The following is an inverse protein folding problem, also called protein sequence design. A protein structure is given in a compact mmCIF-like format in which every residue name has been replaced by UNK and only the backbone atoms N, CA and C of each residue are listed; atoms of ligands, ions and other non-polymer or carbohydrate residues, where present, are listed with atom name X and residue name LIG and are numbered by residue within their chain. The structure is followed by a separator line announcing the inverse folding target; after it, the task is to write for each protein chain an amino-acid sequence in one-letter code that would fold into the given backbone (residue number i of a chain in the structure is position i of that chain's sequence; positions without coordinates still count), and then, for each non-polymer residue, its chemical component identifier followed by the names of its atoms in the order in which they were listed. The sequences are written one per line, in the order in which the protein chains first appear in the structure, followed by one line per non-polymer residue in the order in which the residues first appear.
data_IF_806605130452
#
_entry.id   IF_806605130452
#
_cell.length_a   1.000
_cell.length_b   1.000
_cell.length_c   1.000
_cell.angle_alpha   90.00
_cell.angle_beta   90.00
_cell.angle_gamma   90.00
#
_symmetry.space_group_name_H-M   'P 1'
#
loop_
_entity.id
_entity.type
_entity.pdbx_description
1 polymer ?
#
# COMPACT_ATOMS: atom_id res chain seq x y z
N UNK A 1 -0.86 12.61 24.66
CA UNK A 1 -0.19 13.44 23.83
C UNK A 1 0.55 12.20 22.50
N UNK A 2 -0.20 12.41 21.21
CA UNK A 2 0.91 11.61 20.13
C UNK A 2 2.52 12.11 20.52
N UNK A 3 3.31 11.24 20.75
CA UNK A 3 4.58 11.22 20.81
C UNK A 3 5.84 12.60 19.84
N UNK A 4 6.56 13.15 20.35
CA UNK A 4 7.29 13.72 19.49
C UNK A 4 7.76 13.07 18.64
N UNK A 5 8.21 11.95 18.64
CA UNK A 5 9.21 10.66 18.04
C UNK A 5 8.14 10.53 16.82
N UNK A 6 6.74 10.41 17.22
CA UNK A 6 5.64 9.04 15.91
C UNK A 6 5.51 10.69 15.25
N UNK A 7 5.21 12.06 15.48
CA UNK A 7 5.00 12.94 14.36
C UNK A 7 5.87 13.06 13.45
N UNK A 8 7.50 13.08 14.10
CA UNK A 8 9.13 13.05 12.88
C UNK A 8 8.87 12.33 12.17
N UNK A 9 8.69 10.99 12.58
CA UNK A 9 8.25 9.68 11.84
C UNK A 9 7.45 9.74 10.37
N UNK A 10 6.41 10.17 10.62
CA UNK A 10 5.43 10.77 9.83
C UNK A 10 5.73 11.83 8.92
N UNK A 11 6.45 12.94 9.44
CA UNK A 11 6.76 13.61 8.73
C UNK A 11 7.97 13.69 7.55
N UNK A 12 8.95 12.55 8.02
CA UNK A 12 9.90 12.26 7.26
C UNK A 12 9.37 11.07 6.78
N UNK A 13 8.67 10.28 6.93
CA UNK A 13 7.91 9.46 5.84
C UNK A 13 7.23 10.07 4.53
N UNK A 14 6.60 10.81 4.96
CA UNK A 14 5.31 11.53 4.14
C UNK A 14 6.79 12.39 3.11
N UNK A 15 7.58 13.21 3.63
CA UNK A 15 8.58 13.60 2.33
C UNK A 15 9.71 12.40 1.66
N UNK A 16 10.00 11.48 2.51
CA UNK A 16 10.36 10.22 1.70
C UNK A 16 9.96 9.92 0.14
N UNK A 17 8.26 9.16 0.54
CA UNK A 17 7.31 9.15 -0.17
C UNK A 17 7.28 9.97 -1.53
N UNK A 18 6.74 11.46 -1.06
CA UNK A 18 6.96 12.41 -2.23
C UNK A 18 8.30 12.54 -2.67
N UNK A 19 9.34 12.16 -2.18
CA UNK A 19 10.81 12.02 -2.76
C UNK A 19 10.86 10.95 -3.82
N UNK A 20 10.18 10.04 -3.99
CA UNK A 20 9.80 8.73 -4.53
C UNK A 20 8.85 9.28 -5.86
N UNK A 21 8.05 9.64 -5.43
CA UNK A 21 6.86 9.97 -6.30
C UNK A 21 7.19 10.95 -7.12
N UNK A 22 8.04 11.73 -6.82
CA UNK A 22 8.80 12.54 -8.02
C UNK A 22 9.97 12.45 -8.90
N UNK A 23 11.18 11.63 -7.66
CA UNK A 23 12.18 11.08 -8.46
C UNK A 23 12.40 9.68 -9.65
N UNK A 24 11.06 9.19 -9.50
CA UNK A 24 11.11 7.49 -10.27
C UNK A 24 10.30 8.37 -11.39
N UNK A 25 9.77 8.92 -11.89
CA UNK A 25 9.15 9.67 -13.22
C UNK A 25 10.50 10.31 -13.70
N UNK A 26 11.51 10.85 -13.16
CA UNK A 26 12.46 11.42 -14.07
C UNK A 26 13.49 10.38 -14.07
N UNK A 27 13.86 9.24 -13.86
CA UNK A 27 14.40 8.22 -14.37
C UNK A 27 14.77 7.37 -16.03
N UNK A 28 13.47 7.65 -15.97
CA UNK A 28 13.16 7.74 -17.50
C UNK A 28 12.19 7.65 -18.56
N UNK A 29 12.09 7.34 -20.14
CA UNK A 29 10.56 7.78 -20.95
C UNK A 29 9.73 7.04 -20.28
N UNK A 30 9.43 5.32 -20.49
CA UNK A 30 9.15 4.51 -19.36
C UNK A 30 7.94 4.86 -18.64
N UNK A 31 8.52 5.77 -17.31
CA UNK A 31 7.67 6.25 -16.51
C UNK A 31 6.87 7.91 -16.94
N UNK A 32 7.10 8.08 -18.04
CA UNK A 32 6.60 9.42 -18.00
C UNK A 32 5.14 9.90 -18.67
N UNK A 33 4.97 8.54 -18.87
CA UNK A 33 3.21 8.28 -19.42
C UNK A 33 2.39 7.43 -18.66
N UNK A 34 2.33 7.93 -17.56
CA UNK A 34 0.55 7.44 -16.78
C UNK A 34 1.54 6.40 -16.05
N UNK A 35 2.27 6.11 -15.41
CA UNK A 35 3.42 4.78 -15.11
C UNK A 35 2.60 4.83 -13.83
N UNK A 36 2.49 5.72 -13.30
CA UNK A 36 1.94 5.88 -11.86
C UNK A 36 0.55 5.19 -11.12
N UNK A 37 0.01 4.89 -12.70
CA UNK A 37 -0.88 4.41 -12.62
C UNK A 37 -1.35 3.32 -13.21
N UNK A 38 0.08 2.33 -14.30
CA UNK A 38 0.35 1.15 -14.49
C UNK A 38 0.14 0.47 -13.75
N UNK A 39 1.59 0.80 -13.01
CA UNK A 39 2.36 -0.07 -12.16
C UNK A 39 1.68 -0.10 -10.39
N UNK A 40 1.40 -1.49 -9.79
CA UNK A 40 0.68 -1.17 -8.53
C UNK A 40 1.99 -1.05 -7.59
N UNK A 41 2.79 -0.60 -8.06
CA UNK A 41 4.41 -0.29 -6.87
C UNK A 41 4.20 0.67 -7.15
N UNK A 42 4.21 1.65 -8.15
CA UNK A 42 4.57 3.19 -8.07
C UNK A 42 2.72 3.62 -7.46
N UNK A 43 1.69 2.99 -8.05
CA UNK A 43 0.51 3.31 -7.23
C UNK A 43 0.42 3.44 -5.74
N UNK A 44 1.65 2.25 -4.91
CA UNK A 44 1.34 1.76 -3.66
C UNK A 44 2.00 2.91 -3.16
N UNK A 45 3.55 3.27 -3.98
CA UNK A 45 4.26 4.48 -3.59
C UNK A 45 3.42 5.56 -3.01
N UNK A 46 2.07 6.04 -4.11
CA UNK A 46 1.59 7.51 -3.86
C UNK A 46 0.72 7.17 -2.99
N UNK A 47 0.29 6.04 -2.86
CA UNK A 47 -0.97 5.32 -1.95
C UNK A 47 0.03 5.75 -0.34
N UNK A 48 1.08 5.47 0.04
CA UNK A 48 1.97 5.40 1.50
C UNK A 48 2.38 7.06 1.13
N UNK A 49 2.36 8.02 -0.01
CA UNK A 49 2.60 9.30 0.51
C UNK A 49 1.49 9.35 0.83
N UNK A 50 0.58 9.75 0.34
CA UNK A 50 -1.06 9.84 0.69
C UNK A 50 -1.45 9.64 2.40
N UNK A 51 -1.46 8.35 2.35
CA UNK A 51 -1.09 7.65 4.13
C UNK A 51 -0.49 8.89 5.46
N UNK A 52 0.63 8.69 4.75
CA UNK A 52 1.93 9.51 5.76
C UNK A 52 1.58 10.80 5.76
N UNK A 53 1.33 11.67 4.66
CA UNK A 53 0.71 13.15 4.65
C UNK A 53 -0.89 13.33 5.33
N UNK A 54 -1.56 12.30 5.52
CA UNK A 54 -3.06 12.57 6.44
C UNK A 54 -2.23 11.98 7.55
N UNK A 55 -1.54 11.06 8.38
CA UNK A 55 -1.10 10.75 9.31
C UNK A 55 -0.10 11.72 10.11
N UNK A 56 0.58 12.47 9.51
CA UNK A 56 1.21 13.91 9.46
C UNK A 56 0.36 14.98 10.03
N UNK A 57 -0.50 15.06 8.81
CA UNK A 57 -1.72 16.08 9.19
C UNK A 57 -2.79 15.78 10.58
N UNK A 58 -2.78 14.93 10.52
CA UNK A 58 -3.51 14.12 11.87
C UNK A 58 -2.81 14.39 12.92
N UNK A 59 -1.58 14.28 13.07
CA UNK A 59 -0.64 14.76 14.41
C UNK A 59 -0.35 15.78 14.54
N UNK A 60 -0.49 16.93 13.90
CA UNK A 60 -0.35 18.10 13.50
C UNK A 60 -1.22 19.10 14.37
N UNK A 61 -2.35 18.75 13.55
CA UNK A 61 -3.69 18.83 13.97
C UNK A 61 -4.46 18.53 15.43
N UNK A 62 -3.82 17.50 16.34
CA UNK A 62 -4.01 17.29 17.54
C UNK A 62 -2.99 17.90 18.19
N UNK A 63 -2.11 18.41 18.00
CA UNK A 63 -1.01 19.35 18.91
C UNK A 63 -1.56 20.66 19.14
N UNK A 64 -1.80 21.10 17.82
CA UNK A 64 -2.41 22.99 17.85
C UNK A 64 -3.90 22.65 18.43
N UNK A 65 -4.34 21.51 18.27
CA UNK A 65 -5.69 21.98 18.57
C UNK A 65 -5.97 21.55 19.92
N UNK A 66 -5.36 21.12 20.49
CA UNK A 66 -4.89 20.41 21.80
C UNK A 66 -6.35 18.76 22.25
N UNK A 67 -6.19 18.08 21.18
CA UNK A 67 -7.31 16.89 21.23
C UNK A 67 -8.90 16.84 20.69
N UNK A 68 -9.44 18.89 20.30
CA UNK A 68 -10.32 18.52 20.15
C UNK A 68 -10.42 18.36 19.04
N UNK A 69 -11.91 17.18 18.90
CA UNK A 69 -12.65 16.66 17.74
C UNK A 69 -12.18 16.44 16.83
N UNK A 70 -10.81 16.12 16.49
CA UNK A 70 -10.13 15.37 14.84
C UNK A 70 -10.81 14.36 14.14
N UNK A 71 -12.06 13.87 14.82
CA UNK A 71 -12.23 12.78 14.88
C UNK A 71 -12.59 12.04 13.15
N UNK A 72 -12.49 12.98 12.34
CA UNK A 72 -12.78 12.62 10.60
C UNK A 72 -11.53 12.26 10.42
N UNK A 73 -10.34 13.33 10.36
CA UNK A 73 -9.28 12.50 10.29
C UNK A 73 -8.23 11.57 10.75
N UNK A 74 -8.45 11.49 11.54
CA UNK A 74 -8.52 9.93 12.41
C UNK A 74 -9.27 8.95 11.74
N UNK A 75 -10.22 8.62 11.49
CA UNK A 75 -11.07 7.60 10.67
C UNK A 75 -10.92 7.71 9.68
N UNK A 76 -10.64 8.37 8.77
CA UNK A 76 -9.76 8.70 7.73
C UNK A 76 -8.57 7.90 7.86
N UNK A 77 -7.81 8.53 8.45
CA UNK A 77 -6.08 8.10 8.89
C UNK A 77 -6.12 6.38 8.74
N UNK A 78 -6.98 5.67 9.91
CA UNK A 78 -7.12 4.56 9.93
C UNK A 78 -7.67 3.46 9.04
N UNK A 79 -9.07 4.20 8.07
CA UNK A 79 -9.65 3.55 6.95
C UNK A 79 -8.64 3.56 5.92
N UNK A 80 -7.96 4.30 5.51
CA UNK A 80 -7.00 4.22 4.72
C UNK A 80 -5.66 3.00 4.94
N UNK A 81 -4.90 3.30 6.21
CA UNK A 81 -4.09 2.13 6.83
C UNK A 81 -4.65 0.90 6.20
N UNK A 82 -5.73 0.98 7.48
CA UNK A 82 -6.19 -0.71 7.13
C UNK A 82 -6.31 -1.28 6.19
N UNK A 83 -7.18 -0.58 5.32
CA UNK A 83 -8.33 -1.37 4.34
C UNK A 83 -7.01 -1.57 3.17
N UNK A 84 -6.15 -0.48 2.83
CA UNK A 84 -5.34 -0.19 1.54
C UNK A 84 -3.64 -0.50 1.65
N UNK A 85 -3.37 1.17 2.60
CA UNK A 85 -1.91 1.45 2.53
C UNK A 85 -1.31 -0.08 3.35
N UNK A 86 -1.70 -0.88 4.49
CA UNK A 86 -0.73 -1.92 4.83
C UNK A 86 -1.20 -3.52 4.02
N UNK A 87 -2.30 -3.70 3.64
CA UNK A 87 -2.68 -4.76 2.86
C UNK A 87 -1.95 -4.73 1.37
N UNK A 88 -2.06 -3.56 0.73
CA UNK A 88 -1.23 -3.28 -0.78
C UNK A 88 0.08 -3.51 -0.34
N UNK A 89 0.63 -2.59 0.16
CA UNK A 89 2.01 -2.74 0.23
C UNK A 89 2.72 -4.20 0.81
N UNK A 90 1.84 -4.76 1.60
CA UNK A 90 2.64 -5.97 1.93
C UNK A 90 2.53 -6.96 1.02
N UNK A 91 1.16 -6.99 0.32
CA UNK A 91 0.84 -7.47 -1.76
C UNK A 91 2.13 -7.05 -2.36
N UNK A 92 2.83 -6.20 -2.05
CA UNK A 92 3.25 -5.82 -3.34
C UNK A 92 4.93 -6.39 -2.80
N UNK A 93 5.28 -6.35 -1.52
CA UNK A 93 6.25 -6.93 -0.96
C UNK A 93 7.12 -8.32 -1.43
N UNK A 94 5.03 -9.06 -0.66
CA UNK A 94 5.52 -10.59 -1.27
C UNK A 94 5.55 -10.87 -2.38
N UNK A 95 4.48 -10.35 -3.42
CA UNK A 95 4.30 -10.52 -4.87
C UNK A 95 5.56 -10.09 -5.47
N UNK A 96 6.83 -8.92 -5.44
CA UNK A 96 7.23 -8.73 -5.72
C UNK A 96 8.68 -9.90 -5.64
N UNK A 97 8.73 -10.19 -4.19
CA UNK A 97 9.99 -10.99 -4.09
C UNK A 97 9.85 -12.04 -4.30
N UNK A 98 8.46 -12.83 -3.88
CA UNK A 98 8.59 -14.16 -4.48
C UNK A 98 8.87 -14.57 -5.78
N UNK A 99 8.30 -13.84 -7.35
CA UNK A 99 8.42 -13.61 -8.08
C UNK A 99 9.88 -13.31 -8.66
N UNK A 100 10.77 -12.43 -7.98
CA UNK A 100 11.76 -12.23 -8.17
C UNK A 100 12.31 -12.71 -7.87
N UNK A 101 12.24 -13.67 -6.93
CA UNK A 101 13.48 -14.91 -6.63
C UNK A 101 13.35 -16.30 -7.22
N UNK A 102 12.12 -16.43 -7.93
CA UNK A 102 11.63 -17.34 -8.68
C UNK A 102 12.39 -17.02 -9.89
N UNK A 103 11.64 -16.02 -10.89
CA UNK A 103 12.31 -15.65 -12.35
C UNK A 103 11.89 -14.15 -12.05
N UNK A 104 13.15 -13.44 -11.98
CA UNK A 104 13.27 -11.90 -11.72
C UNK A 104 12.70 -11.42 -13.40
N UNK A 105 13.07 -12.09 -14.80
CA UNK A 105 12.22 -11.32 -16.03
C UNK A 105 10.75 -11.17 -15.40
N UNK A 106 9.89 -11.94 -15.11
CA UNK A 106 8.54 -11.96 -14.92
C UNK A 106 7.94 -10.44 -14.32
N UNK A 107 8.83 -9.85 -13.65
CA UNK A 107 8.78 -8.43 -13.09
C UNK A 107 9.49 -7.76 -13.05
N UNK A 108 10.64 -7.91 -13.13
CA UNK A 108 11.82 -7.15 -13.04
C UNK A 108 13.04 -7.16 -13.73
N UNK A 109 12.88 -7.08 -15.30
CA UNK A 109 13.90 -7.66 -15.96
C UNK A 109 15.13 -7.27 -15.95
N UNK A 110 16.05 -7.78 -16.59
CA UNK A 110 17.62 -7.07 -16.35
C UNK A 110 17.78 -5.69 -16.90
N UNK A 111 17.34 -5.76 -18.14
CA UNK A 111 17.27 -3.81 -18.53
C UNK A 111 16.78 -3.12 -17.45
N UNK A 112 16.07 -3.35 -16.07
CA UNK A 112 15.61 -2.26 -15.32
C UNK A 112 17.12 -2.08 -14.64
N UNK A 113 18.09 -2.34 -14.05
CA UNK A 113 18.89 -2.43 -13.55
C UNK A 113 20.13 -1.12 -14.09
N UNK A 114 19.64 -0.89 -15.33
CA UNK A 114 20.62 0.45 -15.98
C UNK A 114 19.94 1.76 -15.77
N UNK A 115 18.63 1.45 -15.15
CA UNK A 115 17.53 2.55 -14.87
C UNK A 115 17.60 2.56 -13.25
N UNK A 116 17.41 1.32 -12.56
CA UNK A 116 17.18 1.79 -11.08
C UNK A 116 18.19 0.83 -10.71
N UNK A 117 18.61 2.28 -9.52
CA UNK A 117 20.07 1.71 -8.50
C UNK A 117 19.49 0.76 -7.37
N UNK A 118 20.14 0.25 -7.46
CA UNK A 118 19.66 -0.84 -6.02
C UNK A 118 19.24 -0.47 -4.43
N UNK A 119 19.24 0.83 -4.39
CA UNK A 119 18.68 1.41 -3.26
C UNK A 119 17.06 1.90 -3.50
N UNK A 120 16.77 2.09 -5.28
CA UNK A 120 15.35 2.22 -5.39
C UNK A 120 15.03 1.33 -5.46
N UNK A 121 15.15 -0.17 -5.72
CA UNK A 121 14.54 -1.70 -5.72
C UNK A 121 14.03 -1.98 -4.41
N UNK A 122 14.86 -1.74 -3.52
CA UNK A 122 14.81 -1.67 -1.86
C UNK A 122 13.81 -1.07 -1.59
N UNK A 123 13.65 0.67 -1.89
CA UNK A 123 12.61 1.25 -1.07
C UNK A 123 11.64 1.12 -1.91
N UNK A 124 11.24 0.68 -2.88
CA UNK A 124 9.80 0.41 -3.78
C UNK A 124 9.19 -0.52 -3.02
N UNK A 125 10.33 -2.28 -2.78
CA UNK A 125 9.89 -3.18 -2.33
C UNK A 125 10.24 -3.68 -1.39
N UNK A 126 11.22 -3.02 -0.34
CA UNK A 126 11.28 -3.82 0.90
C UNK A 126 11.15 -2.78 1.77
N UNK A 127 11.26 -1.69 1.73
CA UNK A 127 10.72 -0.57 2.54
C UNK A 127 9.49 0.09 2.56
N UNK A 128 8.73 -0.32 2.01
CA UNK A 128 7.37 -0.21 2.28
C UNK A 128 6.57 -1.18 3.33
N UNK A 129 7.43 -1.90 3.67
CA UNK A 129 6.84 -3.20 4.59
C UNK A 129 7.39 -2.89 5.94
N UNK A 130 8.72 -2.52 5.56
CA UNK A 130 9.30 -2.51 7.13
C UNK A 130 8.49 -1.04 7.39
N UNK A 131 8.52 0.54 6.86
CA UNK A 131 7.79 1.26 7.64
C UNK A 131 6.53 1.19 7.65
N UNK A 132 5.62 0.33 7.08
CA UNK A 132 4.27 -0.19 7.48
C UNK A 132 4.15 -1.11 9.07
N UNK A 133 5.03 -2.16 9.09
CA UNK A 133 5.08 -3.08 9.86
C UNK A 133 5.52 -1.67 11.22
N UNK A 134 6.52 -0.82 11.02
CA UNK A 134 6.90 0.14 12.37
C UNK A 134 5.71 1.12 12.98
N UNK A 135 4.48 1.51 11.55
CA UNK A 135 3.57 1.96 11.83
C UNK A 135 2.55 1.08 12.77
N UNK A 136 2.35 -0.56 12.51
CA UNK A 136 1.58 -0.47 13.73
C UNK A 136 2.21 -0.88 14.90
N UNK A 137 3.65 -1.23 15.14
CA UNK A 137 4.10 -1.15 16.22
C UNK A 137 3.83 0.65 17.22
N UNK A 138 3.56 1.94 16.09
CA UNK A 138 3.97 3.15 17.06
C UNK A 138 2.87 2.98 17.16
N UNK A 139 2.01 2.72 16.47
CA UNK A 139 0.07 3.49 16.98
C UNK A 139 -0.88 2.55 16.83
N UNK A 140 -2.01 2.38 17.39
CA UNK A 140 -3.24 1.90 17.09
C UNK A 140 -4.06 2.24 15.90
N UNK A 141 -4.55 1.47 15.31
CA UNK A 141 -5.57 1.79 14.09
C UNK A 141 -6.99 1.15 14.15
N UNK A 142 -7.75 1.67 14.26
CA UNK A 142 -9.29 1.40 14.05
C UNK A 142 -9.52 0.60 13.12
N UNK A 143 -9.82 -0.67 12.86
CA UNK A 143 -10.45 -1.47 11.72
C UNK A 143 -11.68 -1.35 11.31
N UNK A 144 -12.10 -0.85 9.93
CA UNK A 144 -13.54 -0.86 10.12
C UNK A 144 -14.38 -2.29 10.22
N UNK A 145 -15.57 -2.78 9.81
CA UNK A 145 -16.20 -3.72 10.44
C UNK A 145 -15.23 -4.72 8.82
N UNK A 146 -15.44 -6.05 9.00
CA UNK A 146 -14.52 -7.14 7.92
C UNK A 146 -15.31 -6.84 6.69
N UNK A 147 -16.75 -6.72 6.46
CA UNK A 147 -17.20 -6.81 5.55
C UNK A 147 -16.98 -5.23 4.80
N UNK A 148 -16.99 -4.20 5.65
CA UNK A 148 -16.58 -2.75 5.22
C UNK A 148 -15.34 -3.34 4.61
N UNK A 149 -14.15 -3.56 5.36
CA UNK A 149 -12.70 -3.17 4.90
C UNK A 149 -12.58 -4.13 3.73
N UNK A 150 -12.54 -5.63 3.39
CA UNK A 150 -12.97 -6.05 2.51
C UNK A 150 -13.43 -6.00 1.05
N UNK A 151 -14.90 -5.40 1.48
CA UNK A 151 -15.48 -4.98 0.40
C UNK A 151 -14.81 -3.33 -0.20
N UNK A 152 -14.07 -2.89 0.40
CA UNK A 152 -13.45 -1.42 -0.14
C UNK A 152 -11.99 -2.48 -0.87
N UNK A 153 -11.20 -2.90 0.03
CA UNK A 153 -10.07 -4.02 -0.86
C UNK A 153 -10.09 -4.59 -2.19
N UNK A 154 -11.73 -5.56 -1.98
CA UNK A 154 -11.87 -5.83 -3.47
C UNK A 154 -12.54 -4.61 -4.17
N UNK A 155 -12.80 -3.34 -3.77
CA UNK A 155 -13.39 -2.55 -5.03
C UNK A 155 -12.06 -2.11 -6.04
N UNK A 156 -11.44 -1.70 -5.01
CA UNK A 156 -10.24 -1.11 -5.05
C UNK A 156 -9.13 -2.12 -5.83
N UNK A 157 -9.01 -3.55 -5.70
CA UNK A 157 -8.47 -4.73 -6.67
C UNK A 157 -9.44 -4.68 -7.99
N UNK A 158 -10.82 -4.82 -8.09
CA UNK A 158 -11.41 -4.40 -9.37
C UNK A 158 -11.04 -3.16 -10.04
N UNK A 159 -10.84 -2.00 -9.69
CA UNK A 159 -10.39 -0.77 -10.07
C UNK A 159 -9.26 -0.85 -11.07
N UNK A 160 -7.86 -1.30 -10.27
CA UNK A 160 -6.59 -1.57 -10.99
C UNK A 160 -6.55 -2.70 -11.72
N UNK A 161 -6.88 -3.36 -11.28
CA UNK A 161 -7.46 -5.11 -12.18
C UNK A 161 -8.34 -4.62 -13.73
N UNK A 162 -9.25 -3.90 -13.56
CA UNK A 162 -9.72 -3.19 -14.96
C UNK A 162 -8.54 -2.23 -15.55
N UNK A 163 -8.07 -1.22 -14.41
CA UNK A 163 -7.30 -0.49 -15.57
C UNK A 163 -6.20 -1.49 -16.02
N UNK A 164 -5.32 -2.54 -15.59
CA UNK A 164 -4.67 -2.90 -16.43
C UNK A 164 -5.01 -4.03 -18.09
N UNK A 165 -5.76 -4.87 -17.87
CA UNK A 165 -7.13 -4.96 -18.22
C UNK A 165 -7.57 -4.14 -19.94
N UNK A 166 -7.91 -2.83 -18.76
CA UNK A 166 -8.37 -1.85 -20.25
C UNK A 166 -6.78 -0.93 -20.67
N UNK A 167 -5.34 -1.20 -19.82
CA UNK A 167 -4.18 -0.72 -20.53
C UNK A 167 -4.03 -1.79 -22.06
N UNK A 168 -4.07 -3.01 -21.47
CA UNK A 168 -3.56 -4.07 -22.95
C UNK A 168 -4.76 -4.49 -23.63
N UNK A 169 -5.71 -3.76 -23.04
CA UNK A 169 -7.01 -4.09 -24.61
C UNK A 169 -6.46 -2.57 -25.71
N UNK A 170 -6.11 -1.24 -25.29
CA UNK A 170 -5.38 -0.48 -25.78
C UNK A 170 -3.76 -0.14 -26.56
N UNK A 171 -3.18 -1.19 -25.75
CA UNK A 171 -1.74 -0.87 -26.47
C UNK A 171 -1.37 -2.58 -26.55
N UNK A 172 -2.23 -3.71 -26.79
CA UNK A 172 -1.72 -5.10 -26.90
C UNK A 172 -0.47 -5.88 -25.59
N UNK A 173 -0.44 -4.90 -25.01
CA UNK A 173 1.14 -4.60 -24.35
C UNK A 173 0.56 -4.95 -22.57
N UNK A 174 1.10 -6.34 -21.85
CA UNK A 174 1.19 -6.13 -20.63
C UNK A 174 1.80 -5.32 -19.91
N UNK A 175 1.33 -5.18 -18.45
CA UNK A 175 1.85 -4.21 -17.41
C UNK A 175 3.10 -5.24 -17.22
N UNK A 176 2.76 -6.66 -16.17
CA UNK A 176 3.40 -7.10 -16.20
C UNK A 176 4.14 -8.11 -17.18
N UNK A 177 5.29 -8.31 -17.18
CA UNK A 177 6.09 -9.74 -18.27
C UNK A 177 5.18 -11.11 -18.13
N UNK A 178 4.72 -11.55 -16.60
CA UNK A 178 4.26 -12.46 -15.82
C UNK A 178 2.56 -13.11 -17.00
N UNK A 179 2.13 -11.96 -16.63
CA UNK A 179 0.42 -11.38 -17.27
C UNK A 179 0.41 -12.50 -18.86
N UNK A 180 1.53 -12.34 -19.52
CA UNK A 180 1.73 -12.79 -20.93
C UNK A 180 1.79 -13.90 -20.99
N UNK A 181 2.49 -14.48 -20.07
CA UNK A 181 2.55 -15.77 -20.54
C UNK A 181 1.19 -16.87 -19.48
N UNK A 182 0.14 -16.34 -18.91
CA UNK A 182 -1.05 -16.91 -18.43
C UNK A 182 -2.11 -17.06 -19.67
N UNK A 183 -2.78 -18.35 -19.48
CA UNK A 183 -3.54 -18.46 -20.60
C UNK A 183 -4.87 -17.20 -19.56
N UNK A 184 -6.71 -17.42 -20.45
CA UNK A 184 -7.43 -16.65 -19.63
C UNK A 184 -7.53 -17.82 -18.37
N UNK A 185 -8.09 -18.23 -18.41
CA UNK A 185 -8.23 -19.27 -16.88
C UNK A 185 -6.85 -19.03 -16.12
N UNK A 186 -5.86 -18.82 -16.20
CA UNK A 186 -4.71 -18.56 -15.23
C UNK A 186 -4.87 -17.11 -15.18
N UNK A 187 -4.84 -16.13 -15.93
CA UNK A 187 -4.85 -14.77 -15.56
C UNK A 187 -6.02 -14.84 -14.35
N UNK A 188 -7.64 -15.48 -15.06
CA UNK A 188 -8.45 -15.41 -13.86
C UNK A 188 -8.34 -15.89 -12.65
N UNK A 189 -7.26 -17.07 -12.18
CA UNK A 189 -7.39 -17.78 -11.72
C UNK A 189 -5.70 -16.68 -10.64
N UNK A 190 -5.04 -16.02 -11.21
CA UNK A 190 -3.92 -15.22 -10.48
C UNK A 190 -4.57 -13.96 -10.12
N UNK A 191 -5.73 -13.41 -10.64
CA UNK A 191 -6.37 -11.94 -9.82
C UNK A 191 -7.42 -12.55 -8.77
N UNK A 192 -7.85 -13.74 -8.53
CA UNK A 192 -8.90 -13.90 -7.93
C UNK A 192 -7.50 -14.83 -6.31
N UNK A 193 -6.73 -15.19 -6.82
CA UNK A 193 -5.66 -15.40 -5.68
C UNK A 193 -4.95 -14.29 -4.96
N UNK A 194 -4.64 -13.30 -6.41
CA UNK A 194 -3.98 -12.01 -5.62
C UNK A 194 -5.40 -11.24 -4.57
N UNK A 195 -6.37 -11.36 -4.68
CA UNK A 195 -7.50 -10.89 -4.02
C UNK A 195 -7.21 -11.75 -2.55
N UNK A 196 -7.63 -12.46 -2.64
CA UNK A 196 -7.72 -13.61 -1.52
C UNK A 196 -6.50 -13.43 -0.57
N UNK A 197 -4.99 -13.39 -1.35
CA UNK A 197 -3.88 -12.93 -0.63
C UNK A 197 -3.97 -11.30 -0.10
N UNK A 198 -4.63 -10.74 -0.43
CA UNK A 198 -4.61 -9.36 -0.18
C UNK A 198 -5.84 -9.40 1.03
N UNK A 199 -6.91 -10.34 1.24
CA UNK A 199 -7.79 -10.60 1.99
C UNK A 199 -7.11 -11.24 3.49
N UNK A 200 -6.56 -11.83 3.17
CA UNK A 200 -6.10 -13.04 4.30
C UNK A 200 -4.49 -11.88 5.15
N UNK A 201 -4.18 -10.63 3.97
CA UNK A 201 -2.85 -9.90 5.00
C UNK A 201 -3.69 -8.69 5.56
N UNK A 202 -5.27 -8.19 4.64
CA UNK A 202 -6.27 -7.55 5.92
C UNK A 202 -6.02 -8.36 7.18
N UNK A 203 -6.96 -9.57 7.10
CA UNK A 203 -7.31 -9.99 8.68
C UNK A 203 -5.79 -9.98 9.56
N UNK A 204 -4.76 -10.65 8.65
CA UNK A 204 -3.67 -10.81 9.24
C UNK A 204 -2.83 -9.38 9.97
N UNK A 205 -3.45 -7.68 9.55
CA UNK A 205 -3.45 -6.86 9.87
C UNK A 205 -4.20 -6.45 11.26
N UNK A 206 -5.37 -6.93 10.67
CA UNK A 206 -6.25 -6.72 12.10
C UNK A 206 -5.66 -7.22 13.56
N UNK A 207 -5.23 -8.75 12.98
CA UNK A 207 -5.30 -9.50 14.58
C UNK A 207 -3.45 -9.17 14.97
N UNK A 208 -2.90 -8.17 14.32
CA UNK A 208 -1.58 -7.44 14.16
C UNK A 208 -1.99 -6.26 14.96
N UNK A 209 -2.59 -5.92 15.14
CA UNK A 209 -2.97 -4.28 15.81
C UNK A 209 -3.86 -4.83 17.04
N UNK A 210 -4.66 -6.09 16.69
CA UNK A 210 -5.51 -6.36 18.37
C UNK A 210 -4.16 -7.37 19.14
N UNK A 211 -3.25 -7.48 18.65
CA UNK A 211 -2.12 -8.70 19.56
C UNK A 211 -1.34 -7.58 20.11
N UNK A 212 -0.79 -6.00 19.48
CA UNK A 212 -0.55 -4.79 20.10
C UNK A 212 -1.22 -4.02 20.83
N UNK A 213 -2.74 -4.08 20.59
CA UNK A 213 -3.35 -2.69 21.11
C UNK A 213 -4.42 -3.02 21.39
N UNK A 214 -4.94 -4.48 21.95
CA UNK A 214 -6.34 -4.68 22.14
C UNK A 214 -6.68 -4.42 23.57
N UNK A 215 -6.07 -4.60 24.76
CA UNK A 215 -5.98 -3.89 26.11
C UNK A 215 -6.54 -2.92 26.25
N UNK A 216 -5.97 -1.80 25.12
CA UNK A 216 -6.11 -0.48 24.60
C UNK A 216 -6.98 0.05 23.87
N UNK A 217 -7.99 -0.46 23.31
CA UNK A 217 -8.47 -0.77 22.67
C UNK A 217 -10.00 -0.76 23.31
N UNK A 218 -10.81 -0.44 23.94
CA UNK A 218 -11.78 -0.74 24.47
C UNK A 218 -13.26 -1.53 23.81
N UNK A 219 -13.22 -2.31 24.25
CA UNK A 219 -14.57 -3.54 23.10
C UNK A 219 -15.72 -2.22 23.20
N UNK A 220 -16.22 -2.40 21.90
CA UNK A 220 -17.23 -1.64 20.93
C UNK A 220 -18.48 -2.41 22.18
N UNK A 221 -19.04 -1.65 23.07
CA UNK A 221 -20.19 -2.17 23.75
C UNK A 221 -20.63 -2.81 22.71
N UNK A 222 -21.73 -3.88 22.16
CA UNK A 222 -22.52 -4.14 21.74
C UNK A 222 -23.28 -3.05 21.75
N UNK A 223 -24.35 -1.90 21.38
CA UNK A 223 -25.54 -1.84 21.14
C UNK A 223 -26.35 -2.19 20.64
N UNK A 224 -26.56 -2.69 21.64
CA UNK A 224 -28.00 -3.85 21.29
C UNK A 224 -28.97 -3.25 20.00
#
# INVERSE_FOLDING_TARGET
MTRTSTCAYHFILWNWYIFLNVYIPQLGTIFQDGAQTKYLTLFNLLLQAVFFGVACLDDVLKRIKGRKDIKFITAFRDLLFTTLAFPICTFVFLAFWTIFLYDRELVYPKFLDGMFPVWLNHAMHSFILLFSLIEIILRPHHYPSRKTGLTLLAVSSVGYISRILWLHSKTGQWVYPMLARLSPVGLTAFFFLSYISAASIYLLGERLNHWKWGDRMLPRMKME
#
